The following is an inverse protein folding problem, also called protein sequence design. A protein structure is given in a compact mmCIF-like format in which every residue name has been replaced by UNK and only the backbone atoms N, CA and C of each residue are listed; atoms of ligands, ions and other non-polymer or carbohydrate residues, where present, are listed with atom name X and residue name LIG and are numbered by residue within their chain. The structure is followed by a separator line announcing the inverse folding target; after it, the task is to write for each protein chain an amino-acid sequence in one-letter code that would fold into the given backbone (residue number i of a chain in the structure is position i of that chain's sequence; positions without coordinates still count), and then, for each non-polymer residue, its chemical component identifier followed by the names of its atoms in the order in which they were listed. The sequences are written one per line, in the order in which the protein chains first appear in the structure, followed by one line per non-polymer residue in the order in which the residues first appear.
data_IF_158005696354
#
_entry.id   IF_158005696354
#
_cell.length_a   1.000
_cell.length_b   1.000
_cell.length_c   1.000
_cell.angle_alpha   90.00
_cell.angle_beta   90.00
_cell.angle_gamma   90.00
#
_symmetry.space_group_name_H-M   'P 1'
#
loop_
_entity.id
_entity.type
_entity.pdbx_description
1 polymer ?
#
# COMPACT_ATOMS: atom_id res chain seq x y z
N UNK A 1 10.85 5.89 -8.88
CA UNK A 1 11.24 4.69 -8.61
C UNK A 1 9.64 4.00 -7.93
N UNK A 2 9.33 4.23 -6.45
CA UNK A 2 8.54 3.74 -5.89
C UNK A 2 7.50 3.90 -6.71
N UNK A 3 7.00 5.31 -7.17
CA UNK A 3 5.48 5.82 -7.26
C UNK A 3 5.35 5.02 -8.78
N UNK A 4 6.27 4.76 -9.58
CA UNK A 4 6.19 3.82 -10.72
C UNK A 4 5.85 2.16 -10.64
N UNK A 5 6.62 1.76 -9.69
CA UNK A 5 6.35 0.38 -9.00
C UNK A 5 4.85 0.50 -8.45
N UNK A 6 4.32 1.35 -7.65
CA UNK A 6 3.49 1.14 -7.47
C UNK A 6 1.78 1.56 -8.27
N UNK A 7 2.30 1.90 -8.98
CA UNK A 7 1.45 2.63 -10.24
C UNK A 7 1.00 1.48 -11.56
N UNK A 8 2.51 0.78 -11.91
CA UNK A 8 2.39 -0.84 -12.27
C UNK A 8 1.37 -1.51 -11.53
N UNK A 9 1.75 -1.92 -10.03
CA UNK A 9 1.01 -2.57 -9.60
C UNK A 9 -0.87 -2.23 -9.40
N UNK A 10 -1.13 -1.06 -9.49
CA UNK A 10 -2.48 -0.38 -9.68
C UNK A 10 -3.24 -0.44 -10.71
N UNK A 11 -2.52 -0.42 -11.49
CA UNK A 11 -3.33 -0.55 -13.17
C UNK A 11 -3.40 -2.27 -13.19
N UNK A 12 -2.32 -3.08 -12.63
CA UNK A 12 -2.75 -4.38 -12.69
C UNK A 12 -3.84 -4.79 -12.32
N UNK A 13 -3.76 -4.56 -10.87
CA UNK A 13 -5.19 -5.46 -9.77
C UNK A 13 -5.87 -4.04 -9.04
N UNK A 14 -5.63 -3.00 -9.42
CA UNK A 14 -6.81 -1.86 -9.00
C UNK A 14 -7.11 -2.11 -7.44
N UNK A 15 -6.54 -2.07 -6.56
CA UNK A 15 -6.69 -1.95 -5.36
C UNK A 15 -7.13 -1.07 -4.53
N UNK A 16 -8.10 -1.60 -3.87
CA UNK A 16 -8.44 -0.09 -2.78
C UNK A 16 -7.80 0.42 -1.90
N UNK A 17 -6.96 -0.39 -1.62
CA UNK A 17 -5.60 0.17 -0.29
C UNK A 17 -4.25 -0.50 -0.64
N UNK A 18 -3.36 0.12 -0.80
CA UNK A 18 -2.11 -0.16 -0.66
C UNK A 18 -1.30 0.25 0.71
N UNK A 19 -1.30 -0.96 1.77
CA UNK A 19 -0.41 -0.55 3.05
C UNK A 19 0.76 -1.04 2.62
N UNK A 20 1.90 0.22 3.19
CA UNK A 20 3.38 0.13 3.03
C UNK A 20 3.77 -0.42 4.18
N UNK A 21 4.47 -1.44 4.73
CA UNK A 21 4.52 -2.38 5.70
C UNK A 21 5.99 -2.24 5.98
N UNK A 22 6.77 -2.39 7.25
CA UNK A 22 8.02 -2.65 7.32
C UNK A 22 8.64 -1.17 7.76
N UNK A 23 10.40 -0.98 7.60
CA UNK A 23 10.82 0.61 7.70
C UNK A 23 10.27 1.84 7.23
N UNK A 24 9.17 1.24 5.31
CA UNK A 24 8.83 2.35 4.65
C UNK A 24 7.76 2.82 5.42
N UNK A 25 6.98 2.18 6.32
CA UNK A 25 5.85 2.96 7.18
C UNK A 25 5.73 3.75 7.79
N UNK A 26 7.55 4.51 8.28
CA UNK A 26 7.84 5.20 9.08
C UNK A 26 8.03 6.39 8.26
N UNK A 27 7.91 6.27 7.27
CA UNK A 27 8.50 7.42 6.60
C UNK A 27 7.24 7.97 6.10
N UNK A 28 6.58 9.02 6.91
CA UNK A 28 5.54 9.97 6.63
C UNK A 28 5.12 10.41 5.21
N UNK A 29 6.74 11.33 4.77
CA UNK A 29 6.73 11.85 3.60
C UNK A 29 5.82 10.92 2.51
N UNK A 30 5.98 9.41 2.35
CA UNK A 30 5.37 9.07 1.27
C UNK A 30 4.10 9.17 1.55
N UNK A 31 3.47 8.87 2.05
CA UNK A 31 1.69 9.15 2.10
C UNK A 31 1.35 10.71 2.02
N UNK A 32 1.88 11.71 1.78
CA UNK A 32 2.03 12.80 1.11
C UNK A 32 2.44 12.95 -0.61
N UNK A 33 3.48 12.47 -0.80
CA UNK A 33 4.43 12.44 -1.90
C UNK A 33 4.37 11.46 -2.72
N UNK A 34 4.10 10.19 -2.35
CA UNK A 34 3.96 9.09 -3.64
C UNK A 34 2.14 9.11 -4.00
N UNK A 35 1.17 9.24 -3.53
CA UNK A 35 0.39 9.34 -4.05
C UNK A 35 -0.14 10.37 -5.40
N UNK A 36 0.79 11.55 -4.99
CA UNK A 36 0.63 12.47 -6.16
C UNK A 36 1.66 12.19 -7.13
N UNK A 37 3.07 11.29 -7.03
CA UNK A 37 3.72 11.27 -7.78
C UNK A 37 3.53 9.71 -8.74
N UNK A 38 2.22 9.44 -8.20
CA UNK A 38 1.57 8.12 -8.87
C UNK A 38 0.76 8.28 -9.84
N UNK A 39 0.15 9.44 -9.93
CA UNK A 39 -0.79 9.89 -10.75
C UNK A 39 -0.44 9.86 -12.14
N UNK A 40 0.80 10.49 -12.33
CA UNK A 40 1.24 10.21 -14.13
C UNK A 40 1.63 9.39 -14.22
N UNK A 41 1.40 8.19 -13.86
CA UNK A 41 1.78 7.05 -14.30
C UNK A 41 0.73 5.95 -14.15
N UNK A 42 -0.48 5.93 -13.79
CA UNK A 42 -1.85 5.26 -13.85
C UNK A 42 -2.55 5.95 -14.75
N UNK A 43 -3.10 4.27 -15.17
CA UNK A 43 -3.66 4.65 -16.65
C UNK A 43 -5.40 5.49 -16.09
N UNK A 44 -6.12 5.56 -15.29
CA UNK A 44 -7.10 6.25 -15.20
C UNK A 44 -7.34 7.25 -14.57
N UNK A 45 -8.19 8.28 -15.14
CA UNK A 45 -8.29 9.50 -15.09
C UNK A 45 -8.99 9.75 -13.72
N UNK A 46 -9.10 8.84 -12.68
CA UNK A 46 -9.05 9.24 -10.81
C UNK A 46 -8.53 7.97 -10.77
N UNK A 47 -7.09 8.00 -9.80
CA UNK A 47 -6.88 7.33 -8.80
C UNK A 47 -7.47 7.41 -7.43
N UNK A 48 -8.23 6.31 -6.91
CA UNK A 48 -9.34 5.96 -6.00
C UNK A 48 -8.28 5.60 -5.06
N UNK A 49 -7.07 4.50 -5.31
CA UNK A 49 -6.26 3.61 -4.25
C UNK A 49 -5.66 4.45 -3.29
N UNK A 50 -6.41 4.23 -2.42
CA UNK A 50 -5.49 4.96 -1.37
C UNK A 50 -3.73 4.56 -0.54
N UNK A 51 -2.68 5.01 -0.15
CA UNK A 51 -1.89 4.50 0.80
C UNK A 51 -1.79 4.37 2.00
N UNK A 52 -1.75 3.43 2.34
CA UNK A 52 -1.74 3.44 3.70
C UNK A 52 -1.01 3.05 4.76
N UNK A 53 -1.13 3.31 6.01
CA UNK A 53 0.57 2.91 7.15
C UNK A 53 -0.58 1.20 7.84
N UNK A 54 0.36 0.46 8.53
CA UNK A 54 -0.01 -0.64 8.89
C UNK A 54 -0.87 -0.72 10.42
N UNK A 55 -1.80 -0.65 10.43
CA UNK A 55 -2.80 -0.48 11.94
C UNK A 55 -2.05 -1.05 13.23
N UNK A 56 -1.74 -2.04 12.78
CA UNK A 56 -0.57 -3.32 13.46
C UNK A 56 0.59 -2.71 14.00
N UNK A 57 1.59 -2.26 13.08
CA UNK A 57 3.06 -2.06 13.19
C UNK A 57 3.86 -3.30 12.80
N UNK A 58 4.60 -3.69 13.49
CA UNK A 58 5.16 -4.50 13.77
C UNK A 58 4.80 -6.07 14.54
N UNK A 59 3.14 -5.75 14.54
CA UNK A 59 2.83 -7.15 15.39
C UNK A 59 1.87 -7.76 14.27
N UNK A 60 1.71 -6.65 12.61
CA UNK A 60 1.23 -7.35 12.02
C UNK A 60 1.23 -8.63 11.01
N UNK A 61 2.68 -9.10 10.93
CA UNK A 61 3.16 -10.09 10.62
C UNK A 61 2.97 -11.31 11.72
N UNK A 62 2.97 -11.40 12.56
CA UNK A 62 2.45 -12.64 13.79
C UNK A 62 1.13 -12.59 13.81
N UNK A 63 -0.04 -11.43 13.87
CA UNK A 63 -1.62 -11.50 13.44
C UNK A 63 -1.43 -12.20 12.44
N UNK A 64 -1.10 -11.81 10.83
CA UNK A 64 -1.20 -12.46 9.41
C UNK A 64 -0.54 -13.86 9.69
N UNK A 65 -0.12 -14.08 10.27
CA UNK A 65 0.23 -15.58 10.52
C UNK A 65 -0.48 -16.16 11.14
N UNK A 66 -1.13 -16.02 12.45
CA UNK A 66 -2.08 -16.84 12.92
C UNK A 66 -3.42 -16.33 12.71
N UNK A 67 -3.79 -15.74 11.46
CA UNK A 67 -5.00 -15.58 10.59
C UNK A 67 -4.97 -16.56 9.54
N UNK A 68 -3.51 -17.27 9.25
CA UNK A 68 -3.38 -17.72 8.07
C UNK A 68 -4.69 -19.11 8.04
N UNK A 69 -5.37 -19.62 9.07
CA UNK A 69 -5.75 -20.76 9.08
C UNK A 69 -6.90 -20.50 9.88
N UNK A 70 -8.40 -20.79 9.62
CA UNK A 70 -9.14 -20.88 10.26
C UNK A 70 -8.82 -21.24 12.01
N UNK A 71 -9.85 -20.98 13.11
CA UNK A 71 -9.29 -21.26 14.49
C UNK A 71 -10.46 -22.38 14.63
N UNK A 72 -10.31 -23.68 15.06
CA UNK A 72 -11.07 -24.89 14.62
C UNK A 72 -12.49 -24.68 15.25
#
# INVERSE_FOLDING_TARGET
QLAQCLATVTNLIDPEVIVLGGGLSNIKRLYDSVPSAMADYVFTDKMLTRIEAPSFGDASGARGAACLWPIA
#
